data_IF_500234539226
#
_entry.id   IF_500234539226
#
_cell.length_a   1.000
_cell.length_b   1.000
_cell.length_c   1.000
_cell.angle_alpha   90.00
_cell.angle_beta   90.00
_cell.angle_gamma   90.00
#
_symmetry.space_group_name_H-M   'P 1'
#
loop_
_entity.id
_entity.type
_entity.pdbx_description
1 polymer ?
#
# COMPACT_ATOMS: atom_id res chain seq x y z
N UNK A 1 -3.17 -1.41 -17.92
CA UNK A 1 -3.82 -0.56 -16.53
C UNK A 1 -2.47 -0.67 -15.61
N UNK A 2 -1.89 0.89 -15.00
CA UNK A 2 -1.31 0.87 -13.69
C UNK A 2 -1.24 1.08 -12.58
N UNK A 3 -1.84 0.32 -11.42
CA UNK A 3 -1.89 0.98 -9.93
C UNK A 3 -0.92 1.16 -9.18
N UNK A 4 -0.97 2.91 -8.56
CA UNK A 4 0.38 2.99 -7.75
C UNK A 4 0.01 2.71 -5.85
N UNK A 5 -0.07 2.16 -5.67
CA UNK A 5 -0.15 1.96 -3.76
C UNK A 5 0.89 2.35 -3.26
N UNK A 6 0.81 3.41 -2.04
CA UNK A 6 1.83 3.96 -1.07
C UNK A 6 1.01 4.86 0.19
N UNK A 7 1.51 5.00 0.74
CA UNK A 7 1.05 5.75 2.04
C UNK A 7 2.48 5.69 2.97
N UNK A 8 1.70 6.12 4.38
CA UNK A 8 2.71 6.56 5.41
C UNK A 8 3.93 7.49 5.53
N UNK A 9 3.56 8.68 4.98
CA UNK A 9 4.38 9.79 4.69
C UNK A 9 4.81 10.42 5.40
N UNK A 10 3.95 10.89 6.55
CA UNK A 10 4.40 11.55 7.81
C UNK A 10 5.54 12.53 7.51
N UNK A 11 5.08 13.96 6.44
CA UNK A 11 5.68 14.57 6.40
C UNK A 11 4.84 15.86 6.95
N UNK A 12 5.48 16.82 7.51
CA UNK A 12 6.75 16.88 8.06
C UNK A 12 7.46 16.47 9.33
N UNK A 13 6.20 15.44 9.85
CA UNK A 13 6.79 15.23 11.21
C UNK A 13 7.74 14.31 11.57
N UNK A 14 7.70 12.99 10.89
CA UNK A 14 9.06 12.60 10.95
C UNK A 14 9.97 12.38 9.90
N UNK A 15 9.53 12.48 8.62
CA UNK A 15 10.39 12.69 7.13
C UNK A 15 10.09 14.07 6.51
N UNK A 16 11.20 15.40 5.87
CA UNK A 16 11.17 16.53 5.53
C UNK A 16 10.38 15.96 3.75
N UNK A 17 10.88 14.92 3.36
CA UNK A 17 11.04 14.42 1.96
C UNK A 17 10.69 12.99 1.45
N UNK A 18 10.23 12.71 0.12
CA UNK A 18 10.19 11.60 -0.47
C UNK A 18 11.50 11.61 -1.17
N UNK A 19 12.56 10.54 -1.05
CA UNK A 19 13.67 10.29 -1.63
C UNK A 19 13.85 10.72 -3.32
N UNK A 20 14.91 11.49 -3.33
CA UNK A 20 14.76 11.37 -4.98
C UNK A 20 14.93 10.50 -5.59
N UNK A 21 15.01 9.53 -5.40
CA UNK A 21 15.18 8.18 -6.24
C UNK A 21 13.81 7.74 -6.78
N UNK A 22 12.58 8.07 -5.54
CA UNK A 22 11.37 7.33 -5.88
C UNK A 22 10.89 8.80 -7.45
N UNK A 23 10.94 10.02 -6.90
CA UNK A 23 10.56 10.99 -7.57
C UNK A 23 10.88 10.83 -9.28
N UNK A 24 11.89 10.39 -8.86
CA UNK A 24 11.94 9.80 -10.81
C UNK A 24 11.35 8.79 -11.07
N UNK A 25 10.98 7.43 -10.65
CA UNK A 25 10.22 6.73 -10.84
C UNK A 25 8.66 6.64 -10.75
N UNK A 26 8.29 8.24 -10.14
CA UNK A 26 6.76 8.96 -9.98
C UNK A 26 6.66 9.62 -11.24
N UNK A 27 7.13 9.41 -12.77
CA UNK A 27 6.99 10.13 -13.75
C UNK A 27 5.27 10.45 -14.17
N UNK A 28 4.96 11.54 -14.42
CA UNK A 28 3.58 11.61 -14.59
C UNK A 28 3.24 10.91 -16.32
N UNK A 29 2.20 10.40 -16.16
CA UNK A 29 1.26 9.55 -17.23
C UNK A 29 1.77 8.53 -17.67
N UNK A 30 2.67 7.85 -16.81
CA UNK A 30 2.72 6.21 -16.46
C UNK A 30 1.50 5.71 -15.40
N UNK A 31 1.55 6.04 -14.74
CA UNK A 31 0.23 5.59 -13.72
C UNK A 31 -0.92 5.90 -13.63
N UNK A 32 -2.21 5.11 -13.46
CA UNK A 32 -3.49 5.61 -13.71
C UNK A 32 -4.31 5.59 -12.28
N UNK A 33 -4.39 5.26 -11.42
CA UNK A 33 -4.58 5.12 -10.02
C UNK A 33 -3.77 5.47 -9.67
N UNK A 34 -3.88 6.16 -8.11
CA UNK A 34 -3.08 5.76 -7.22
C UNK A 34 -3.75 6.12 -5.52
N UNK A 35 -3.43 4.64 -5.00
CA UNK A 35 -4.12 4.25 -3.61
C UNK A 35 -3.17 4.76 -2.38
N UNK A 36 -4.13 5.31 -1.60
CA UNK A 36 -2.75 5.48 -0.46
C UNK A 36 -3.72 5.04 0.74
N UNK A 37 -3.04 4.95 1.46
CA UNK A 37 -3.30 4.53 2.55
C UNK A 37 -3.12 5.26 3.84
N UNK A 38 -2.94 6.18 3.54
CA UNK A 38 -3.25 8.19 4.67
C UNK A 38 -1.64 8.10 5.04
N UNK A 39 -1.69 8.99 6.48
CA UNK A 39 -0.45 9.44 6.97
C UNK A 39 -0.01 10.29 5.89
N UNK A 40 -0.60 11.30 5.66
CA UNK A 40 0.03 12.24 4.36
C UNK A 40 0.63 13.38 5.41
N UNK A 41 -0.41 14.16 6.83
CA UNK A 41 -0.04 14.85 7.29
C UNK A 41 -0.51 16.09 6.87
N UNK A 42 0.00 16.26 5.76
CA UNK A 42 -0.46 17.90 5.22
C UNK A 42 -0.72 17.61 4.15
N UNK A 43 -1.85 18.95 3.25
CA UNK A 43 -2.48 19.27 1.97
C UNK A 43 -0.92 18.94 0.73
N UNK A 44 0.35 19.58 1.03
CA UNK A 44 0.85 19.48 -0.04
C UNK A 44 1.55 18.14 -0.57
N UNK A 45 1.30 17.31 0.13
CA UNK A 45 1.70 16.07 -0.14
C UNK A 45 0.75 15.19 -1.21
N UNK A 46 -0.33 15.60 -0.80
CA UNK A 46 -2.11 15.54 -1.59
C UNK A 46 -1.51 15.90 -2.82
N UNK A 47 -1.65 17.61 -2.68
CA UNK A 47 -1.09 17.98 -4.05
C UNK A 47 -0.02 17.27 -4.82
N UNK A 48 1.18 17.06 -4.63
CA UNK A 48 2.08 16.55 -5.21
C UNK A 48 1.63 14.89 -5.58
N UNK A 49 0.74 14.52 -4.94
CA UNK A 49 0.00 12.74 -5.76
C UNK A 49 -0.63 13.33 -6.74
N UNK A 50 -1.70 14.50 -6.49
CA UNK A 50 -2.32 14.54 -8.09
C UNK A 50 -1.70 15.00 -9.04
N UNK A 51 -0.29 15.76 -8.98
CA UNK A 51 0.44 16.11 -10.35
C UNK A 51 0.79 14.99 -10.57
N UNK A 52 1.06 13.74 -9.95
CA UNK A 52 1.59 12.56 -10.83
C UNK A 52 0.08 12.00 -11.71
N UNK A 53 -0.99 11.76 -10.99
CA UNK A 53 -1.95 11.22 -11.34
C UNK A 53 -3.08 12.14 -11.09
N UNK A 54 -4.30 12.46 -11.89
CA UNK A 54 -5.23 12.60 -11.43
C UNK A 54 -6.21 12.15 -10.86
N UNK A 55 -6.01 10.11 -10.98
CA UNK A 55 -7.17 9.84 -10.24
C UNK A 55 -6.44 9.43 -9.06
N UNK A 56 -6.57 10.20 -7.75
CA UNK A 56 -6.31 9.38 -6.35
C UNK A 56 -7.36 9.49 -5.36
N UNK A 57 -6.92 8.21 -4.57
CA UNK A 57 -7.67 7.75 -3.57
C UNK A 57 -7.21 7.49 -2.24
N UNK A 58 -7.45 8.59 -1.34
CA UNK A 58 -6.99 8.50 -0.51
C UNK A 58 -7.89 7.97 0.92
N UNK A 59 -7.34 7.39 2.00
CA UNK A 59 -8.49 7.17 3.05
C UNK A 59 -7.28 7.90 4.47
N UNK A 60 -8.51 8.38 5.26
CA UNK A 60 -7.53 8.93 6.32
C UNK A 60 -6.59 7.97 7.29
N UNK A 61 -5.44 8.48 8.01
CA UNK A 61 -4.40 7.78 8.80
C UNK A 61 -4.67 8.52 9.66
N UNK A 62 -3.78 8.15 10.71
CA UNK A 62 -3.94 8.51 12.29
C UNK A 62 -3.61 10.07 12.44
N UNK A 63 -3.00 10.31 11.77
CA UNK A 63 -2.42 11.24 11.88
C UNK A 63 -2.72 12.37 10.61
N UNK A 64 -4.02 11.84 10.02
CA UNK A 64 -4.20 12.92 8.84
C UNK A 64 -5.63 13.80 9.74
N UNK A 65 -5.44 14.62 10.69
CA UNK A 65 -6.64 14.90 11.86
C UNK A 65 -7.23 16.15 11.31
N UNK A 66 -6.59 16.82 10.23
CA UNK A 66 -6.73 18.10 9.49
C UNK A 66 -7.89 18.10 8.00
N UNK A 67 -7.70 16.76 8.08
CA UNK A 67 -8.16 16.32 6.00
C UNK A 67 -9.05 15.74 6.28
N UNK A 68 -10.30 15.85 5.32
CA UNK A 68 -11.51 15.39 5.17
C UNK A 68 -11.70 13.82 4.38
N UNK A 69 -10.55 13.02 4.63
CA UNK A 69 -10.56 11.49 4.05
C UNK A 69 -11.45 10.65 4.79
N UNK A 70 -12.35 9.84 3.66
CA UNK A 70 -12.98 8.53 4.68
C UNK A 70 -12.02 7.67 5.18
N UNK A 71 -12.37 6.52 5.90
CA UNK A 71 -11.62 6.24 6.95
C UNK A 71 -11.42 4.48 6.19
N UNK A 72 -12.27 4.33 4.98
CA UNK A 72 -12.15 3.17 4.17
C UNK A 72 -12.97 3.69 2.97
N UNK A 73 -11.98 2.74 2.06
CA UNK A 73 -12.58 3.35 0.88
C UNK A 73 -12.58 2.00 -0.39
N UNK A 74 -13.56 1.46 -0.75
CA UNK A 74 -13.68 0.17 -1.72
C UNK A 74 -14.22 1.11 -3.23
N UNK A 75 -13.06 0.74 -4.09
CA UNK A 75 -13.12 0.85 -5.46
C UNK A 75 -12.74 -0.31 -6.30
N UNK A 76 -13.50 -0.15 -7.52
CA UNK A 76 -13.31 -1.23 -8.35
C UNK A 76 -12.69 -0.70 -9.73
N UNK A 77 -11.45 -1.62 -9.61
CA UNK A 77 -10.42 -1.40 -10.99
C UNK A 77 -10.11 -2.35 -11.68
N UNK A 78 -11.03 -2.33 -12.81
CA UNK A 78 -10.81 -3.36 -13.71
C UNK A 78 -12.19 -4.63 -13.57
N UNK A 79 -11.69 -5.45 -13.18
CA UNK A 79 -12.41 -6.84 -12.41
C UNK A 79 -11.95 -6.87 -11.37
N UNK A 80 -11.32 -6.03 -10.52
CA UNK A 80 -10.92 -5.99 -9.00
C UNK A 80 -11.72 -5.28 -8.42
N UNK A 81 -12.24 -5.81 -7.28
CA UNK A 81 -12.53 -4.94 -6.21
C UNK A 81 -11.59 -4.25 -5.01
N UNK A 82 -11.08 -3.19 -4.85
CA UNK A 82 -9.77 -3.33 -4.03
C UNK A 82 -10.43 -2.55 -2.83
N UNK A 83 -10.79 -3.10 -1.43
CA UNK A 83 -10.21 -2.23 0.00
C UNK A 83 -9.07 -1.24 0.16
N UNK A 84 -9.98 -0.32 0.52
CA UNK A 84 -8.14 0.62 0.93
C UNK A 84 -8.39 0.96 2.32
N UNK A 85 -7.70 0.65 3.60
CA UNK A 85 -7.77 1.12 4.47
C UNK A 85 -6.19 1.26 5.19
N UNK A 86 -6.58 2.53 6.48
CA UNK A 86 -4.94 2.76 6.95
C UNK A 86 -4.66 1.60 7.57
N UNK A 87 -5.34 0.89 8.50
CA UNK A 87 -5.06 -0.24 9.61
C UNK A 87 -4.51 0.15 10.84
N UNK A 88 -4.51 1.40 11.27
CA UNK A 88 -4.80 1.92 12.66
C UNK A 88 -5.68 1.36 13.33
N UNK A 89 -6.96 0.87 12.61
CA UNK A 89 -8.36 1.03 13.17
C UNK A 89 -8.10 -0.80 13.31
N UNK A 90 -6.87 -1.84 13.42
CA UNK A 90 -7.35 -3.06 13.14
C UNK A 90 -6.17 -3.18 14.25
N UNK A 91 -6.82 -3.58 15.37
CA UNK A 91 -6.11 -4.13 16.71
C UNK A 91 -6.05 -5.85 17.37
N UNK A 92 -5.25 -6.73 17.29
CA UNK A 92 -3.51 -6.25 16.91
C UNK A 92 -3.29 -5.39 15.70
N UNK A 93 -2.86 -4.80 15.69
CA UNK A 93 -1.79 -4.77 14.18
C UNK A 93 -1.27 -5.17 13.13
N UNK A 94 -1.59 -5.72 12.30
CA UNK A 94 -1.21 -6.27 11.42
C UNK A 94 -1.76 -7.93 11.60
N UNK A 95 -2.92 -8.12 12.21
CA UNK A 95 -3.43 -9.49 12.85
C UNK A 95 -4.45 -9.84 11.20
N UNK A 96 -3.38 -10.83 10.66
CA UNK A 96 -4.38 -11.99 9.52
C UNK A 96 -5.67 -11.85 9.29
N UNK A 97 -6.18 -12.32 10.93
CA UNK A 97 -7.85 -12.77 10.49
C UNK A 97 -8.43 -12.12 10.50
N UNK A 98 -8.08 -10.46 11.55
CA UNK A 98 -8.72 -9.24 11.18
C UNK A 98 -9.15 -8.63 10.50
N UNK A 99 -7.64 -8.93 9.14
CA UNK A 99 -7.40 -7.98 8.33
C UNK A 99 -9.03 -8.92 7.21
N UNK A 100 -8.46 -10.16 7.14
CA UNK A 100 -9.64 -11.14 6.85
C UNK A 100 -11.39 -11.06 6.97
N UNK A 101 -11.38 -10.44 8.09
CA UNK A 101 -12.72 -10.44 8.56
C UNK A 101 -13.20 -9.03 7.72
N UNK A 102 -12.23 -8.30 7.87
CA UNK A 102 -12.44 -6.95 7.08
C UNK A 102 -12.41 -7.37 5.68
N UNK A 103 -12.08 -7.87 4.98
CA UNK A 103 -11.84 -8.29 3.64
C UNK A 103 -13.21 -8.22 3.46
N UNK A 104 -13.80 -9.37 3.97
CA UNK A 104 -15.67 -9.94 3.99
C UNK A 104 -16.13 -9.11 4.24
N UNK A 105 -16.35 -8.63 4.93
CA UNK A 105 -17.17 -6.81 5.40
C UNK A 105 -17.30 -6.48 4.49
N UNK A 106 -15.90 -6.16 3.72
CA UNK A 106 -16.18 -4.94 2.67
C UNK A 106 -16.97 -5.54 1.34
N UNK A 107 -16.27 -7.00 1.21
CA UNK A 107 -16.73 -8.04 -0.22
C UNK A 107 -15.64 -7.58 -1.36
N UNK A 108 -14.44 -6.94 -0.95
CA UNK A 108 -13.39 -6.71 -1.90
C UNK A 108 -12.76 -8.12 -2.18
N UNK A 109 -11.55 -8.26 -3.43
CA UNK A 109 -10.69 -9.00 -4.31
C UNK A 109 -9.45 -8.87 -3.04
N UNK A 110 -9.34 -7.47 -2.68
CA UNK A 110 -7.94 -7.06 -2.98
C UNK A 110 -7.95 -6.24 -1.31
N UNK A 111 -7.45 -6.32 -0.50
CA UNK A 111 -7.30 -5.54 0.86
C UNK A 111 -5.96 -4.72 0.92
N UNK A 112 -6.22 -3.59 0.88
CA UNK A 112 -5.02 -2.36 0.80
C UNK A 112 -5.08 -2.07 2.12
N UNK A 113 -3.89 -1.96 3.30
CA UNK A 113 -3.59 -1.66 3.94
C UNK A 113 -1.82 -1.04 4.75
N UNK A 114 -2.08 -0.08 5.36
CA UNK A 114 -0.66 0.52 6.18
C UNK A 114 -0.39 0.47 7.37
N UNK A 115 -0.10 1.08 7.92
CA UNK A 115 -0.01 0.86 9.61
C UNK A 115 1.52 0.76 9.68
N UNK A 116 1.67 -0.62 9.67
CA UNK A 116 2.99 -1.18 10.44
C UNK A 116 3.99 -0.83 9.50
N UNK A 117 4.12 0.01 8.86
CA UNK A 117 5.66 0.45 7.76
C UNK A 117 6.10 -0.63 7.05
N UNK A 118 5.74 -1.96 7.37
CA UNK A 118 6.44 -3.19 6.82
C UNK A 118 5.99 -3.49 5.31
N UNK A 119 6.46 -3.93 4.20
CA UNK A 119 6.04 -4.15 3.01
C UNK A 119 5.24 -5.43 3.13
N UNK A 120 4.17 -5.86 2.78
CA UNK A 120 3.95 -7.15 2.67
C UNK A 120 2.66 -7.22 1.84
N UNK A 121 3.04 -8.69 1.10
CA UNK A 121 2.10 -8.95 -0.29
C UNK A 121 2.04 -10.72 -0.25
N UNK A 122 0.80 -10.86 0.21
CA UNK A 122 0.04 -12.43 0.51
C UNK A 122 -0.98 -12.77 -0.05
N UNK A 123 -1.11 -13.98 -0.09
CA UNK A 123 -2.87 -14.60 -0.49
C UNK A 123 -3.11 -15.07 0.87
N UNK A 124 -4.43 -15.22 0.91
CA UNK A 124 -4.72 -15.54 2.61
C UNK A 124 -6.59 -15.72 2.35
N UNK A 125 -6.26 -17.52 1.91
CA UNK A 125 -7.83 -17.40 1.59
C UNK A 125 -7.86 -17.56 -0.32
N UNK A 126 -9.01 -16.71 -0.53
CA UNK A 126 -9.43 -16.43 -1.78
C UNK A 126 -8.95 -15.04 -1.94
N UNK A 127 -8.22 -13.96 -1.53
CA UNK A 127 -8.08 -12.58 -1.48
C UNK A 127 -6.71 -12.66 -1.21
N UNK A 128 -6.23 -11.14 -1.41
CA UNK A 128 -5.43 -11.03 -1.33
C UNK A 128 -4.83 -9.59 -0.70
N UNK A 129 -3.87 -9.35 -0.20
CA UNK A 129 -3.49 -8.79 1.38
C UNK A 129 -1.90 -7.87 0.50
N UNK A 130 -2.45 -6.50 0.75
CA UNK A 130 -0.74 -5.85 0.53
C UNK A 130 -0.82 -4.63 1.61
N UNK A 131 0.40 -4.73 1.91
CA UNK A 131 0.57 -3.28 2.44
C UNK A 131 2.14 -2.75 1.64
N UNK A 132 1.68 -1.76 1.51
CA UNK A 132 3.18 -1.15 0.27
C UNK A 132 3.80 -0.48 1.40
N UNK A 133 3.58 -0.62 2.83
CA UNK A 133 4.83 0.19 3.93
C UNK A 133 5.43 1.69 3.57
N UNK A 134 6.03 2.21 4.01
CA UNK A 134 6.19 3.45 4.43
C UNK A 134 7.05 4.15 2.95
N UNK A 135 6.19 5.03 2.39
CA UNK A 135 6.52 5.83 0.98
C UNK A 135 7.81 6.45 1.64
N UNK A 136 8.25 7.05 2.49
CA UNK A 136 9.04 7.72 2.97
C UNK A 136 10.33 6.73 4.25
N UNK A 137 9.64 5.59 4.80
CA UNK A 137 10.82 4.98 5.68
C UNK A 137 10.57 5.88 6.73
N UNK A 138 9.47 6.28 7.27
CA UNK A 138 9.25 6.77 8.77
C UNK A 138 9.47 5.51 9.96
N UNK A 139 10.01 6.44 10.94
CA UNK A 139 9.67 5.15 11.86
C UNK A 139 8.28 5.14 12.21
N UNK A 140 8.39 3.48 12.87
CA UNK A 140 7.42 3.17 13.44
C UNK A 140 7.48 2.03 14.18
N UNK A 141 6.53 2.08 15.48
CA UNK A 141 7.24 1.03 16.77
C UNK A 141 6.73 -0.29 16.44
N UNK A 142 6.34 -0.81 15.40
CA UNK A 142 6.04 -2.25 14.66
C UNK A 142 7.23 -2.67 14.30
N UNK A 143 8.05 -1.74 13.61
CA UNK A 143 9.50 -2.16 13.14
C UNK A 143 10.74 -2.54 14.16
N UNK A 144 10.71 -3.87 14.86
CA UNK A 144 11.69 -4.36 15.52
C UNK A 144 13.06 -4.82 14.53
N UNK A 145 13.92 -3.72 14.61
CA UNK A 145 15.22 -4.21 13.53
C UNK A 145 15.23 -2.94 12.45
N UNK A 146 16.67 -2.57 12.63
CA UNK A 146 16.98 -2.03 11.76
C UNK A 146 17.26 -2.55 10.36
N UNK A 147 16.06 -2.63 9.64
CA UNK A 147 16.01 -2.95 8.11
C UNK A 147 15.71 -1.79 7.43
N UNK A 148 16.90 -1.48 6.87
CA UNK A 148 17.23 -0.47 5.80
C UNK A 148 15.87 0.05 4.90
N UNK A 149 15.50 1.74 5.65
CA UNK A 149 14.89 2.48 4.36
C UNK A 149 14.78 2.22 2.81
N UNK A 150 15.67 2.12 2.62
CA UNK A 150 16.29 1.93 1.18
C UNK A 150 16.25 1.02 0.14
N UNK A 151 15.23 -0.15 0.76
CA UNK A 151 15.30 -1.45 -0.42
C UNK A 151 13.64 -1.35 -0.54
N UNK A 152 12.53 -1.63 0.11
CA UNK A 152 11.47 -2.17 0.05
C UNK A 152 10.14 -1.41 -0.70
N UNK A 153 10.66 -0.30 -1.21
CA UNK A 153 9.93 0.39 -1.90
C UNK A 153 10.03 0.10 -3.93
N UNK A 154 10.75 -0.35 -4.15
CA UNK A 154 10.79 -0.66 -5.56
C UNK A 154 9.96 -2.03 -5.33
N UNK A 155 9.51 -2.89 -4.56
CA UNK A 155 8.49 -3.79 -4.86
C UNK A 155 7.49 -3.24 -4.73
N UNK A 156 6.25 -2.31 -4.08
CA UNK A 156 5.45 -1.78 -4.53
C UNK A 156 4.85 -1.95 -5.41
N UNK A 157 5.57 -0.92 -6.71
CA UNK A 157 5.48 -0.34 -7.88
C UNK A 157 5.23 -1.64 -8.63
N UNK A 158 5.93 -2.66 -8.78
CA UNK A 158 5.61 -3.84 -9.48
C UNK A 158 4.45 -4.68 -9.40
N UNK A 159 3.84 -5.03 -8.36
CA UNK A 159 2.93 -5.95 -7.57
C UNK A 159 1.51 -6.22 -8.48
N UNK A 160 1.34 -5.04 -8.77
CA UNK A 160 -0.09 -4.90 -9.37
C UNK A 160 -0.17 -5.66 -10.76
N UNK A 161 1.37 -5.34 -11.41
CA UNK A 161 1.51 -6.05 -12.91
C UNK A 161 1.49 -7.30 -12.64
N UNK A 162 2.07 -7.87 -11.67
CA UNK A 162 2.40 -9.61 -11.45
C UNK A 162 0.53 -9.87 -10.78
N UNK A 163 -0.18 -9.05 -9.77
CA UNK A 163 -1.16 -10.20 -9.57
C UNK A 163 -2.45 -10.18 -10.74
N UNK A 164 -2.54 -9.34 -12.02
CA UNK A 164 -3.36 -9.35 -12.95
C UNK A 164 -2.72 -10.45 -14.12
N UNK A 165 -1.03 -10.48 -13.91
CA UNK A 165 -0.09 -12.02 -14.44
C UNK A 165 -0.71 -13.37 -13.94
N UNK A 166 -0.81 -13.25 -12.88
CA UNK A 166 -0.90 -14.10 -11.95
C UNK A 166 -2.15 -14.96 -12.13
N UNK A 167 -3.75 -14.13 -11.63
CA UNK A 167 -4.97 -14.99 -11.65
C UNK A 167 -5.36 -15.76 -13.75
N UNK A 168 -4.23 -14.80 -14.29
CA UNK A 168 -4.63 -15.69 -16.42
C UNK A 168 -3.82 -16.52 -16.26
N UNK A 169 -2.34 -17.60 -15.32
CA UNK A 169 -1.59 -18.51 -15.32
C UNK A 169 -1.58 -19.61 -13.56
N UNK A 170 -2.53 -20.28 -13.64
CA UNK A 170 -2.32 -21.40 -12.94
C UNK A 170 -4.17 -21.27 -12.50
N UNK A 171 -4.03 -22.80 -12.79
CA UNK A 171 -5.32 -24.13 -12.25
C UNK A 171 -3.92 -24.71 -11.14
N UNK A 172 -4.44 -24.54 -9.68
CA UNK A 172 -4.53 -25.66 -8.61
C UNK A 172 -2.47 -25.53 -8.14
N UNK A 173 -2.06 -24.66 -7.47
CA UNK A 173 -0.98 -25.21 -7.13
C UNK A 173 -0.67 -24.57 -5.85
N UNK A 174 -1.06 -25.19 -4.48
CA UNK A 174 -0.32 -25.36 -3.14
C UNK A 174 0.50 -24.35 -2.40
N UNK A 175 0.03 -23.29 -2.56
CA UNK A 175 1.53 -22.36 -1.85
C UNK A 175 1.36 -22.39 0.00
N UNK A 176 2.67 -22.96 0.01
CA UNK A 176 3.01 -23.94 1.08
C UNK A 176 3.93 -22.64 1.49
N UNK A 177 3.71 -22.24 2.48
CA UNK A 177 4.85 -20.82 2.77
C UNK A 177 5.94 -20.46 2.46
N UNK A 178 5.45 -18.88 1.82
CA UNK A 178 7.05 -18.26 1.20
C UNK A 178 6.36 -16.78 1.46
N UNK A 179 6.72 -16.12 2.20
CA UNK A 179 7.51 -14.59 2.61
C UNK A 179 8.22 -14.81 1.22
N UNK A 180 7.61 -13.82 -0.24
CA UNK A 180 8.53 -13.20 -1.12
C UNK A 180 9.89 -12.85 -0.98
N UNK A 181 10.88 -13.18 -0.70
CA UNK A 181 12.02 -12.48 -0.77
C UNK A 181 12.42 -12.89 -2.11
N UNK A 182 12.60 -11.34 -2.77
CA UNK A 182 12.83 -11.46 -4.20
C UNK A 182 14.45 -10.97 -4.51
N UNK A 183 15.47 -12.25 -4.46
CA UNK A 183 16.82 -11.98 -4.84
C UNK A 183 16.93 -10.89 -5.57
N UNK A 184 17.72 -9.98 -6.07
CA UNK A 184 18.53 -9.35 -7.27
C UNK A 184 19.72 -9.64 -7.04
N UNK A 185 21.02 -10.32 -7.54
CA UNK A 185 22.13 -9.69 -8.16
C UNK A 185 22.01 -8.87 -9.06
N UNK A 186 23.34 -7.96 -8.57
CA UNK A 186 23.65 -6.67 -9.30
C UNK A 186 24.03 -6.24 -11.13
#
# INVERSE_FOLDING_TARGET
MLVLVIGDFHIPDRKHSVHFAFKNLLTPGKIQHVLCTGNLNTKNVYDYLKLICSDVHVVKGEFDENMDFPHTKVLTVGNFKIGLINGYQIVPWGDQQRLAMLQRQLDVDILVSGHTHQFEAYEYGDCFFINPGSATGAFSPTVNSLSYVTCHLLRAVKIMRRIVALRRRIPLCSVRTNRFYVKYTW
#
